data_IF_931541300376
#
_entry.id   IF_931541300376
#
_cell.length_a   1.000
_cell.length_b   1.000
_cell.length_c   1.000
_cell.angle_alpha   90.00
_cell.angle_beta   90.00
_cell.angle_gamma   90.00
#
_symmetry.space_group_name_H-M   'P 1'
#
loop_
_entity.id
_entity.type
_entity.pdbx_description
1 polymer ?
#
# COMPACT_ATOMS: atom_id res chain seq x y z
N UNK A 1 -23.07 34.20 -6.17
CA UNK A 1 -23.71 32.79 -6.07
C UNK A 1 -22.15 32.17 -6.12
N UNK A 2 -22.10 31.08 -5.53
CA UNK A 2 -21.01 30.01 -5.70
C UNK A 2 -21.16 29.03 -6.55
N UNK A 3 -20.54 28.70 -7.36
CA UNK A 3 -20.35 28.09 -8.69
C UNK A 3 -20.20 26.81 -8.46
N UNK A 4 -20.71 25.53 -8.53
CA UNK A 4 -20.64 24.02 -7.99
C UNK A 4 -19.77 23.75 -9.49
N UNK A 5 -18.59 23.42 -9.59
CA UNK A 5 -17.82 23.09 -10.73
C UNK A 5 -17.98 21.18 -10.70
N UNK A 6 -18.06 20.61 -9.55
CA UNK A 6 -18.15 19.68 -9.40
C UNK A 6 -18.94 18.32 -8.33
N UNK A 7 -19.60 17.90 -8.53
CA UNK A 7 -19.91 16.70 -7.42
C UNK A 7 -20.38 15.81 -7.82
N UNK A 8 -20.11 15.03 -7.17
CA UNK A 8 -20.36 13.09 -6.93
C UNK A 8 -21.26 12.77 -6.06
N UNK A 9 -22.11 11.35 -6.41
CA UNK A 9 -22.62 10.86 -5.20
C UNK A 9 -21.97 9.53 -5.81
N UNK A 10 -21.35 8.40 -4.56
CA UNK A 10 -20.42 7.19 -4.68
C UNK A 10 -20.67 6.80 -3.71
N UNK A 11 -21.27 5.18 -4.12
CA UNK A 11 -21.17 4.05 -2.70
C UNK A 11 -20.15 3.28 -2.46
N UNK A 12 -19.53 3.10 -1.64
CA UNK A 12 -18.04 2.74 -1.16
C UNK A 12 -18.43 1.47 -1.01
N UNK A 13 -17.94 0.72 -1.19
CA UNK A 13 -17.80 -1.23 -0.90
C UNK A 13 -16.19 -1.56 -0.60
N UNK A 14 -16.09 -2.04 0.69
CA UNK A 14 -15.07 -2.79 1.16
C UNK A 14 -14.85 -4.29 0.29
N UNK A 15 -13.87 -4.37 -0.72
CA UNK A 15 -14.01 -5.85 -1.45
C UNK A 15 -12.49 -6.55 -2.28
N UNK A 16 -11.93 -7.32 -1.81
CA UNK A 16 -10.82 -8.10 -2.99
C UNK A 16 -10.81 -9.09 -3.50
N UNK A 17 -10.18 -9.02 -4.61
CA UNK A 17 -9.85 -9.75 -5.34
C UNK A 17 -9.33 -11.13 -5.00
N UNK A 18 -9.53 -12.06 -4.99
CA UNK A 18 -9.15 -13.77 -5.02
C UNK A 18 -8.45 -14.03 -5.70
N UNK A 19 -7.68 -13.41 -6.77
CA UNK A 19 -6.34 -13.71 -7.65
C UNK A 19 -6.66 -12.39 -8.01
N UNK A 20 -4.93 -11.74 -8.59
CA UNK A 20 -4.42 -10.36 -9.10
C UNK A 20 -4.22 -11.06 -10.27
N UNK A 21 -3.71 -12.36 -10.69
CA UNK A 21 -3.54 -12.87 -12.37
C UNK A 21 -4.26 -14.36 -12.73
N UNK A 22 -4.51 -14.54 -14.11
CA UNK A 22 -4.83 -15.49 -14.58
C UNK A 22 -4.00 -15.89 -15.87
N UNK A 23 -3.12 -16.86 -16.02
CA UNK A 23 -2.43 -16.99 -17.01
C UNK A 23 -1.70 -15.28 -17.21
N UNK A 24 -1.85 -14.40 -18.65
CA UNK A 24 -1.42 -13.29 -19.02
C UNK A 24 -2.14 -12.40 -18.69
N UNK A 25 -3.42 -12.24 -18.15
CA UNK A 25 -4.59 -11.52 -17.54
C UNK A 25 -3.84 -10.93 -15.73
N UNK A 26 -3.96 -9.34 -16.19
CA UNK A 26 -3.37 -9.20 -14.54
C UNK A 26 -4.22 -7.99 -14.08
N UNK A 27 -4.93 -8.15 -13.20
CA UNK A 27 -5.91 -6.80 -12.50
C UNK A 27 -4.79 -5.78 -11.41
N UNK A 28 -5.11 -4.62 -11.52
CA UNK A 28 -4.09 -3.46 -10.60
C UNK A 28 -5.33 -2.52 -10.16
N UNK A 29 -5.05 -2.18 -9.07
CA UNK A 29 -6.14 -0.53 -8.72
C UNK A 29 -7.47 -1.01 -8.59
N UNK A 30 -8.40 -0.44 -8.49
CA UNK A 30 -10.11 -0.80 -8.50
C UNK A 30 -10.35 -2.04 -9.03
N UNK A 31 -9.58 -2.68 -9.73
CA UNK A 31 -9.87 -3.83 -10.32
C UNK A 31 -9.78 -5.15 -9.08
N UNK A 32 -8.86 -4.72 -8.46
CA UNK A 32 -8.22 -5.67 -7.21
C UNK A 32 -8.73 -5.63 -6.17
N UNK A 33 -9.08 -4.19 -5.71
CA UNK A 33 -8.93 -3.66 -4.25
C UNK A 33 -10.02 -2.54 -4.72
N UNK A 34 -11.51 -2.51 -3.82
CA UNK A 34 -11.88 -1.34 -3.40
C UNK A 34 -11.91 -1.28 -1.87
N UNK A 35 -11.93 -0.26 -1.33
CA UNK A 35 -11.92 0.30 -0.04
C UNK A 35 -12.35 1.78 0.35
N UNK A 36 -13.05 1.99 1.14
CA UNK A 36 -13.68 3.31 1.69
C UNK A 36 -11.98 4.36 1.24
N UNK A 37 -12.64 5.60 0.85
CA UNK A 37 -12.22 6.81 0.24
C UNK A 37 -11.41 7.45 2.04
N UNK A 38 -11.90 6.88 2.94
CA UNK A 38 -11.60 7.48 4.21
C UNK A 38 -9.91 7.33 4.57
N UNK A 39 -8.80 8.09 4.18
CA UNK A 39 -7.84 8.51 4.32
C UNK A 39 -7.14 8.36 2.75
N UNK A 40 -7.62 8.58 1.62
CA UNK A 40 -6.99 8.90 0.12
C UNK A 40 -6.18 7.69 0.06
N UNK A 41 -6.25 6.71 0.22
CA UNK A 41 -5.55 5.68 -0.30
C UNK A 41 -5.77 4.87 -1.44
N UNK A 42 -6.67 4.93 -2.48
CA UNK A 42 -7.14 4.45 -3.29
C UNK A 42 -6.27 4.04 -4.18
N UNK A 43 -6.41 5.72 -4.91
CA UNK A 43 -5.38 5.66 -6.13
C UNK A 43 -3.87 5.74 -5.90
N UNK A 44 -3.26 5.85 -4.81
CA UNK A 44 -1.84 5.65 -4.56
C UNK A 44 -2.05 4.36 -4.17
N UNK A 45 -2.81 3.67 -3.97
CA UNK A 45 -2.35 1.70 -4.19
C UNK A 45 -2.23 1.58 -5.51
N UNK A 46 -3.25 1.76 -5.99
CA UNK A 46 -3.53 1.54 -7.41
C UNK A 46 -2.26 1.97 -8.37
N UNK A 47 -1.47 3.06 -8.18
CA UNK A 47 -0.65 3.39 -9.09
C UNK A 47 0.96 2.42 -8.42
N UNK A 48 1.02 2.26 -7.06
CA UNK A 48 2.02 1.27 -6.76
C UNK A 48 1.87 -0.11 -7.53
N UNK A 49 0.47 -0.46 -7.67
CA UNK A 49 0.14 -2.01 -8.24
C UNK A 49 0.59 -1.91 -9.32
N UNK A 50 0.61 -0.81 -10.69
CA UNK A 50 0.81 -0.86 -11.89
C UNK A 50 2.54 -0.89 -11.70
N UNK A 51 3.23 0.36 -11.29
CA UNK A 51 4.63 0.21 -10.87
C UNK A 51 5.19 -0.93 -10.58
N UNK A 52 4.33 -1.78 -9.43
CA UNK A 52 5.39 -2.55 -9.21
C UNK A 52 5.42 -4.06 -10.14
N UNK A 53 4.14 -3.98 -11.04
CA UNK A 53 3.69 -4.37 -12.58
C UNK A 53 4.91 -4.43 -13.76
N UNK A 54 4.71 -3.43 -13.74
CA UNK A 54 5.50 -2.56 -15.16
C UNK A 54 6.42 -3.31 -15.38
N UNK A 55 7.53 -2.72 -14.02
CA UNK A 55 9.06 -3.37 -14.58
C UNK A 55 9.23 -5.10 -14.45
N UNK A 56 8.24 -5.74 -14.07
CA UNK A 56 8.66 -7.08 -14.30
C UNK A 56 8.06 -7.46 -15.67
N UNK A 57 6.66 -7.28 -15.79
CA UNK A 57 6.42 -7.43 -17.28
C UNK A 57 7.62 -7.13 -18.09
N UNK A 58 7.78 -5.64 -18.34
CA UNK A 58 8.66 -5.12 -19.09
C UNK A 58 10.31 -6.06 -18.68
N UNK A 59 10.74 -6.64 -18.01
CA UNK A 59 11.95 -7.22 -17.89
C UNK A 59 11.60 -8.69 -18.36
N UNK A 60 10.46 -9.31 -18.19
CA UNK A 60 9.92 -10.42 -18.79
C UNK A 60 9.89 -11.09 -20.09
N UNK A 61 9.01 -9.60 -20.96
CA UNK A 61 8.85 -9.38 -22.44
C UNK A 61 10.03 -9.00 -22.78
N UNK A 62 11.19 -8.54 -22.72
CA UNK A 62 12.45 -8.16 -23.12
C UNK A 62 13.36 -9.24 -22.72
N UNK A 63 12.97 -10.98 -22.22
CA UNK A 63 13.55 -12.17 -21.50
C UNK A 63 14.70 -11.45 -20.93
N UNK A 64 15.00 -10.82 -19.73
CA UNK A 64 15.29 -10.34 -19.10
C UNK A 64 15.23 -10.93 -17.52
N UNK A 65 14.02 -11.57 -17.41
CA UNK A 65 13.47 -12.22 -16.22
C UNK A 65 12.89 -12.58 -16.44
N UNK A 66 12.51 -14.01 -15.74
CA UNK A 66 11.98 -15.37 -16.26
C UNK A 66 10.33 -14.85 -15.82
N UNK A 67 9.50 -15.39 -16.33
CA UNK A 67 8.41 -15.39 -15.84
C UNK A 67 7.66 -15.49 -14.82
N UNK A 68 8.10 -16.38 -13.97
CA UNK A 68 7.96 -16.88 -12.76
C UNK A 68 8.23 -15.46 -11.48
N UNK A 69 8.93 -14.69 -12.12
CA UNK A 69 8.76 -13.16 -11.70
C UNK A 69 7.60 -12.74 -11.29
N UNK A 70 6.41 -12.78 -12.89
CA UNK A 70 5.27 -12.16 -12.57
C UNK A 70 3.93 -12.61 -11.30
N UNK A 71 4.87 -13.98 -10.59
CA UNK A 71 4.00 -14.70 -9.61
C UNK A 71 3.97 -13.86 -8.11
N UNK A 72 5.12 -12.98 -8.62
CA UNK A 72 5.08 -12.56 -6.85
C UNK A 72 4.55 -11.60 -7.03
N UNK A 73 3.83 -10.66 -8.08
CA UNK A 73 3.26 -9.32 -7.98
C UNK A 73 2.01 -9.39 -6.97
N UNK A 74 1.26 -10.69 -7.32
CA UNK A 74 0.08 -10.79 -6.45
C UNK A 74 0.08 -11.66 -4.79
N UNK A 75 1.34 -12.29 -4.44
CA UNK A 75 1.87 -12.09 -3.27
C UNK A 75 2.37 -11.32 -2.96
N UNK A 76 3.01 -10.13 -3.36
CA UNK A 76 3.41 -8.90 -3.04
C UNK A 76 2.12 -7.64 -2.26
N UNK A 77 1.13 -7.66 -3.17
CA UNK A 77 0.13 -6.61 -3.76
C UNK A 77 -0.75 -7.16 -2.75
N UNK A 78 -1.49 -8.26 -2.90
CA UNK A 78 -2.75 -8.89 -2.23
C UNK A 78 -2.79 -8.33 -0.50
N UNK A 79 -1.47 -8.75 -0.13
CA UNK A 79 -1.52 -8.70 1.32
C UNK A 79 -1.78 -7.25 1.89
N UNK A 80 -0.99 -6.50 0.90
CA UNK A 80 -0.84 -4.99 1.46
C UNK A 80 -2.39 -4.11 0.76
N UNK A 81 -3.01 -4.52 0.08
CA UNK A 81 -4.53 -4.03 -0.46
C UNK A 81 -5.40 -4.80 0.90
N UNK A 82 -5.14 -6.03 1.24
CA UNK A 82 -5.86 -6.54 2.47
C UNK A 82 -5.47 -5.76 3.88
N UNK A 83 -4.61 -4.94 4.24
CA UNK A 83 -4.20 -4.20 5.05
C UNK A 83 -4.87 -3.45 5.25
N UNK A 84 -4.78 -2.45 3.94
CA UNK A 84 -5.45 -1.72 3.73
C UNK A 84 -7.11 -1.30 3.80
N UNK A 85 -7.60 -2.52 3.41
CA UNK A 85 -9.02 -2.20 3.36
C UNK A 85 -9.40 -2.64 5.05
N UNK A 86 -8.52 -3.10 6.06
CA UNK A 86 -8.96 -3.31 7.47
C UNK A 86 -8.76 -1.93 7.74
N UNK A 87 -7.53 -1.50 7.89
CA UNK A 87 -7.16 0.26 8.51
C UNK A 87 -8.45 0.78 7.49
N UNK A 88 -8.87 1.20 6.18
CA UNK A 88 -9.69 2.26 5.93
C UNK A 88 -11.23 1.75 6.24
N UNK A 89 -11.43 0.72 6.91
CA UNK A 89 -12.88 -0.08 7.22
C UNK A 89 -12.79 0.66 8.33
N UNK A 90 -11.74 0.12 9.75
CA UNK A 90 -11.57 0.48 10.65
C UNK A 90 -12.01 1.93 11.22
N UNK A 91 -11.55 2.72 10.39
CA UNK A 91 -11.41 4.39 10.22
C UNK A 91 -12.57 4.96 10.20
N UNK A 92 -13.90 4.21 8.98
CA UNK A 92 -14.81 4.18 8.39
C UNK A 92 -15.88 4.18 9.32
N UNK A 93 -15.91 3.10 10.03
CA UNK A 93 -16.72 2.54 10.90
C UNK A 93 -16.75 3.54 12.28
N UNK A 94 -15.64 4.35 12.38
CA UNK A 94 -15.21 5.28 14.40
C UNK A 94 -15.85 6.43 12.91
N UNK A 95 -15.26 7.15 12.10
CA UNK A 95 -16.17 8.56 11.38
C UNK A 95 -17.42 8.32 11.32
N UNK A 96 -18.09 7.46 10.81
CA UNK A 96 -19.49 7.09 10.52
C UNK A 96 -20.47 6.80 11.97
N UNK A 97 -20.15 6.34 12.85
CA UNK A 97 -20.18 6.10 13.95
C UNK A 97 -21.32 4.81 13.83
N UNK A 98 -20.70 3.76 13.40
CA UNK A 98 -21.33 2.74 13.04
C UNK A 98 -21.22 1.56 13.67
N UNK A 99 -20.21 1.87 14.53
CA UNK A 99 -19.77 0.53 15.66
C UNK A 99 -20.87 0.45 16.95
N UNK A 100 -21.62 -0.65 16.81
CA UNK A 100 -22.06 -0.71 17.93
C UNK A 100 -21.90 -0.47 19.66
N UNK A 101 -20.26 -0.77 19.58
CA UNK A 101 -19.71 -0.25 20.76
C UNK A 101 -18.93 0.75 20.62
N UNK A 102 -19.07 1.72 20.74
CA UNK A 102 -18.05 3.22 20.87
C UNK A 102 -16.94 3.09 21.71
N UNK A 103 -17.30 2.43 23.22
CA UNK A 103 -16.10 2.43 23.89
C UNK A 103 -15.10 0.99 23.73
N UNK A 104 -15.67 -0.05 23.11
CA UNK A 104 -14.41 -0.71 22.06
C UNK A 104 -13.84 0.01 20.77
N UNK A 105 -14.35 0.53 20.02
CA UNK A 105 -13.89 1.29 19.30
C UNK A 105 -12.93 2.47 19.81
N UNK A 106 -13.11 3.23 20.56
CA UNK A 106 -12.22 4.19 21.27
C UNK A 106 -11.38 3.02 22.08
N UNK A 107 -11.71 2.11 22.37
CA UNK A 107 -10.13 1.36 22.92
C UNK A 107 -9.28 0.72 22.25
N UNK A 108 -9.46 0.41 21.11
CA UNK A 108 -8.89 0.18 19.71
C UNK A 108 -7.65 1.35 19.27
N UNK A 109 -8.46 2.21 19.34
CA UNK A 109 -7.86 3.83 18.60
C UNK A 109 -7.03 4.64 19.59
N UNK A 110 -7.48 4.45 20.89
CA UNK A 110 -6.89 5.34 22.27
C UNK A 110 -5.31 5.16 21.93
N UNK A 111 -4.95 3.37 22.49
CA UNK A 111 -3.50 3.24 22.31
C UNK A 111 -2.58 3.88 20.94
N UNK A 112 -3.17 3.65 19.98
CA UNK A 112 -2.74 4.54 18.72
C UNK A 112 -2.89 6.03 18.80
N UNK A 113 -3.29 6.22 19.51
CA UNK A 113 -3.80 7.92 19.83
C UNK A 113 -2.67 8.62 20.79
N UNK A 114 -2.51 7.88 21.79
CA UNK A 114 -1.62 7.88 23.19
C UNK A 114 -0.22 7.86 22.87
N UNK A 115 -0.17 6.99 21.72
CA UNK A 115 1.55 6.45 21.51
C UNK A 115 1.29 7.45 20.70
N UNK A 116 2.73 8.50 20.99
CA UNK A 116 3.36 9.27 19.98
C UNK A 116 4.18 8.82 18.66
N UNK A 117 4.52 7.45 19.23
CA UNK A 117 5.18 7.13 18.13
C UNK A 117 4.58 6.57 16.94
N UNK A 118 3.26 6.51 17.25
CA UNK A 118 2.22 5.62 15.91
C UNK A 118 1.62 6.89 15.87
N UNK A 119 1.73 8.51 16.50
CA UNK A 119 1.11 9.37 15.90
C UNK A 119 2.29 9.90 14.69
N UNK A 120 3.29 10.33 15.28
CA UNK A 120 4.48 10.97 14.53
C UNK A 120 5.38 10.30 13.63
N UNK A 121 5.08 8.79 13.54
CA UNK A 121 5.46 7.91 12.23
C UNK A 121 4.83 6.48 11.60
N UNK A 122 4.38 6.48 12.52
CA UNK A 122 3.12 5.24 11.93
C UNK A 122 2.24 5.31 10.88
N UNK A 123 1.23 6.30 11.42
CA UNK A 123 0.23 6.83 10.47
C UNK A 123 1.26 8.00 9.32
N UNK A 124 1.88 8.92 8.94
CA UNK A 124 1.85 9.25 8.23
C UNK A 124 3.14 8.10 7.44
N UNK A 125 3.20 7.11 7.92
CA UNK A 125 4.40 5.98 6.78
C UNK A 125 2.81 5.28 5.78
N UNK A 126 1.82 4.77 6.61
CA UNK A 126 0.49 4.84 6.15
C UNK A 126 0.57 4.99 4.95
N UNK A 127 -0.10 6.34 5.46
CA UNK A 127 -0.43 6.97 4.62
C UNK A 127 0.42 7.59 2.89
N UNK A 128 1.22 7.86 3.49
CA UNK A 128 2.55 7.79 2.43
C UNK A 128 2.78 6.66 1.44
N UNK A 129 2.66 5.27 2.18
CA UNK A 129 2.64 4.07 2.12
C UNK A 129 3.75 3.90 1.49
N UNK A 130 5.34 4.67 2.40
CA UNK A 130 6.20 4.42 2.67
C UNK A 130 6.85 3.66 3.56
N UNK A 131 5.43 3.01 4.27
CA UNK A 131 5.55 2.00 5.14
C UNK A 131 5.70 0.35 5.00
N UNK A 132 5.11 0.18 3.69
CA UNK A 132 5.17 -1.49 2.73
C UNK A 132 6.59 -1.54 3.30
N UNK A 133 6.07 -2.81 3.37
CA UNK A 133 6.87 -4.08 3.49
C UNK A 133 6.56 -4.98 2.83
N UNK A 134 7.53 -5.79 1.96
CA UNK A 134 6.75 -7.01 1.14
C UNK A 134 7.63 -8.57 2.03
N UNK A 135 7.10 -9.71 2.16
CA UNK A 135 7.30 -10.69 2.85
C UNK A 135 8.77 -10.93 2.40
N UNK A 136 9.54 -12.16 2.91
CA UNK A 136 10.22 -12.72 3.00
C UNK A 136 10.29 -13.92 1.56
N UNK A 137 10.51 -13.37 -0.03
CA UNK A 137 9.60 -14.46 -1.02
C UNK A 137 10.60 -13.62 -2.47
N UNK A 138 10.58 -14.56 -3.51
CA UNK A 138 12.06 -14.55 -4.09
C UNK A 138 12.92 -13.60 -4.96
N UNK A 139 12.42 -12.37 -4.51
CA UNK A 139 12.86 -11.37 -4.91
C UNK A 139 13.05 -10.53 -3.82
N UNK A 140 12.42 -10.67 -2.76
CA UNK A 140 12.77 -10.12 -1.39
C UNK A 140 13.69 -10.76 -0.67
N UNK A 141 15.05 -10.21 -0.37
CA UNK A 141 16.18 -11.27 0.24
C UNK A 141 15.66 -11.33 1.68
N UNK A 142 16.29 -12.53 2.70
CA UNK A 142 16.03 -12.46 4.18
C UNK A 142 16.67 -11.58 4.71
N UNK A 143 16.34 -11.41 5.68
CA UNK A 143 16.56 -10.19 6.67
C UNK A 143 18.54 -10.60 7.22
N UNK A 144 19.15 -10.22 6.47
CA UNK A 144 20.81 -10.69 6.10
C UNK A 144 21.35 -9.14 7.06
N UNK A 145 22.30 -9.21 7.87
CA UNK A 145 23.24 -7.97 8.55
C UNK A 145 23.86 -7.36 7.55
N UNK A 146 23.82 -5.82 7.71
CA UNK A 146 25.06 -4.73 6.83
C UNK A 146 24.38 -3.47 6.40
N UNK A 147 23.27 -3.68 6.71
CA UNK A 147 23.08 -2.33 6.23
C UNK A 147 21.80 -1.88 7.48
N UNK A 148 22.00 -1.46 8.17
CA UNK A 148 20.96 -1.15 8.99
C UNK A 148 19.87 0.22 8.42
N UNK A 149 20.18 1.06 7.70
CA UNK A 149 19.55 2.03 7.25
C UNK A 149 18.65 1.84 6.27
N UNK A 150 18.96 0.53 5.49
CA UNK A 150 17.94 -0.03 4.17
C UNK A 150 17.36 -1.44 4.74
N UNK A 151 15.94 -1.49 5.27
CA UNK A 151 15.36 -2.45 5.53
C UNK A 151 15.45 -2.94 3.79
N UNK A 152 15.72 -4.66 3.64
CA UNK A 152 15.78 -4.98 2.55
C UNK A 152 14.09 -5.31 1.47
N UNK A 153 13.62 -5.05 2.72
CA UNK A 153 11.98 -5.22 2.64
C UNK A 153 11.17 -4.10 1.80
N UNK A 154 11.88 -3.07 2.55
CA UNK A 154 10.98 -1.73 2.11
C UNK A 154 11.30 -0.68 0.83
N UNK A 155 10.43 0.27 0.72
CA UNK A 155 11.47 0.94 -0.30
C UNK A 155 12.72 1.59 -0.34
N UNK A 156 13.82 2.30 -1.32
CA UNK A 156 14.77 2.84 -0.52
C UNK A 156 14.23 3.70 -0.25
N UNK A 157 14.75 4.56 0.47
CA UNK A 157 15.12 5.78 1.52
C UNK A 157 15.98 7.09 0.59
N UNK A 158 15.69 7.76 -0.12
CA UNK A 158 16.37 8.78 -0.64
C UNK A 158 17.23 9.23 0.58
N UNK A 159 18.33 9.33 0.63
CA UNK A 159 19.64 10.08 1.22
C UNK A 159 19.97 11.47 0.22
N UNK A 160 20.78 12.49 1.13
CA UNK A 160 21.50 13.18 0.14
C UNK A 160 23.20 13.22 -0.23
N UNK A 161 23.53 13.11 -1.53
CA UNK A 161 25.42 12.28 -1.48
C UNK A 161 25.76 13.95 -2.23
N UNK A 162 26.61 13.66 -1.94
CA UNK A 162 27.65 15.08 -2.69
C UNK A 162 28.42 14.30 -3.48
N UNK A 163 28.53 14.81 -4.81
CA UNK A 163 28.90 14.12 -5.90
C UNK A 163 29.89 15.33 -6.04
N UNK A 164 31.41 14.34 -6.11
CA UNK A 164 32.69 15.30 -5.70
C UNK A 164 32.87 15.61 -7.28
N UNK A 165 32.83 17.35 -7.71
CA UNK A 165 33.32 16.91 -9.22
C UNK A 165 34.25 17.01 -9.66
N UNK A 166 35.17 16.08 -10.16
CA UNK A 166 36.42 15.65 -11.01
C UNK A 166 36.16 16.67 -12.20
N UNK A 167 37.79 17.93 -11.69
CA UNK A 167 38.18 18.53 -12.20
C UNK A 167 39.08 17.85 -12.76
#
# INVERSE_FOLDING_TARGET
>A
MERIIWESNSRFYNRLARRYSQGRVFLCGDACHLFSPVGGLGMNTGFQDAFNLAWKLAGVLNGNLYPSVLESYEHERQPVAAQMIATTDANTRLILRQDCDPAGALRRWLPTMDNRHHIAVGFPMTFSGLGQRYGSRPLSPAVGGGWAACCPLSRCTPTWVCRAAMH
#
